data_IF_640197603591
#
_entry.id   IF_640197603591
#
_cell.length_a   1.000
_cell.length_b   1.000
_cell.length_c   1.000
_cell.angle_alpha   90.00
_cell.angle_beta   90.00
_cell.angle_gamma   90.00
#
_symmetry.space_group_name_H-M   'P 1'
#
loop_
_entity.id
_entity.type
_entity.pdbx_description
1 polymer ?
#
# COMPACT_ATOMS: atom_id res chain seq x y z
N UNK A 1 3.78 -9.18 -2.00
CA UNK A 1 2.24 -9.29 -2.06
C UNK A 1 1.86 -10.07 -0.83
N UNK A 2 0.47 -9.43 -0.47
CA UNK A 2 -0.29 -10.31 0.45
C UNK A 2 -0.86 -11.44 -0.65
N UNK A 3 -2.09 -12.22 0.68
CA UNK A 3 -2.19 -13.26 0.14
C UNK A 3 -3.77 -13.37 -0.51
N UNK A 4 -4.30 -12.08 -0.65
CA UNK A 4 -5.43 -11.77 -1.36
C UNK A 4 -5.82 -12.16 -2.67
N UNK A 5 -7.05 -13.25 -2.36
CA UNK A 5 -7.59 -14.37 -3.35
C UNK A 5 -6.89 -13.44 -4.94
N UNK A 6 -7.69 -12.19 -5.40
CA UNK A 6 -7.55 -11.58 -6.73
C UNK A 6 -5.87 -11.22 -6.87
N UNK A 7 -5.02 -11.12 -6.06
CA UNK A 7 -3.12 -11.47 -6.35
C UNK A 7 -3.30 -12.76 -6.98
N UNK A 8 -3.90 -13.92 -6.49
CA UNK A 8 -3.33 -15.57 -7.29
C UNK A 8 -4.06 -15.44 -8.99
N UNK A 9 -4.28 -14.52 -9.19
CA UNK A 9 -5.24 -14.71 -10.48
C UNK A 9 -3.76 -14.54 -11.60
N UNK A 10 -4.04 -15.44 -12.41
CA UNK A 10 -3.10 -15.94 -13.82
C UNK A 10 -2.97 -14.52 -14.56
N UNK A 11 -3.71 -13.91 -14.74
CA UNK A 11 -3.19 -12.64 -15.45
C UNK A 11 -3.00 -11.52 -15.06
N UNK A 12 -3.11 -11.53 -13.64
CA UNK A 12 -2.05 -10.51 -12.56
C UNK A 12 -0.34 -10.68 -12.74
N UNK A 13 -0.46 -12.09 -12.69
CA UNK A 13 0.73 -12.53 -12.61
C UNK A 13 1.52 -12.62 -13.96
N UNK A 14 0.80 -12.59 -14.79
CA UNK A 14 1.22 -12.52 -16.43
C UNK A 14 1.78 -10.92 -17.13
N UNK A 15 0.85 -10.11 -16.22
CA UNK A 15 1.29 -8.88 -16.65
C UNK A 15 2.44 -8.29 -16.16
N UNK A 16 2.73 -9.08 -14.34
CA UNK A 16 3.67 -8.53 -13.75
C UNK A 16 5.16 -8.95 -14.29
N UNK A 17 4.96 -10.30 -14.86
CA UNK A 17 5.89 -10.92 -15.53
C UNK A 17 6.62 -10.19 -16.57
N UNK A 18 6.00 -9.72 -17.34
CA UNK A 18 5.88 -9.18 -18.61
C UNK A 18 6.60 -8.20 -18.70
N UNK A 19 5.81 -7.64 -17.90
CA UNK A 19 7.06 -6.03 -17.10
C UNK A 19 8.51 -6.35 -16.55
N UNK A 20 8.50 -7.13 -16.78
CA UNK A 20 10.12 -7.91 -16.45
C UNK A 20 9.87 -7.83 -14.78
N UNK A 21 9.07 -7.77 -13.91
CA UNK A 21 8.96 -8.05 -11.96
C UNK A 21 8.43 -9.56 -11.92
N UNK A 22 9.11 -9.79 -10.78
CA UNK A 22 9.02 -10.67 -9.67
C UNK A 22 8.27 -10.23 -8.55
N UNK A 23 7.24 -11.27 -8.26
CA UNK A 23 6.42 -11.42 -7.44
C UNK A 23 7.31 -12.03 -5.89
N UNK A 24 7.12 -11.10 -4.71
CA UNK A 24 7.50 -11.76 -3.69
C UNK A 24 6.44 -11.32 -2.83
N UNK A 25 5.76 -13.37 -2.78
CA UNK A 25 4.87 -13.53 -1.32
C UNK A 25 5.31 -13.29 -0.39
N UNK A 26 4.35 -12.72 0.35
CA UNK A 26 3.92 -12.42 2.17
C UNK A 26 3.96 -13.79 2.66
N UNK A 27 4.13 -14.51 3.83
CA UNK A 27 3.82 -15.61 4.83
C UNK A 27 2.09 -15.21 4.69
N UNK A 28 1.14 -16.02 5.10
CA UNK A 28 0.06 -16.05 5.66
C UNK A 28 -0.21 -15.26 7.15
N UNK A 29 -0.87 -14.17 6.95
CA UNK A 29 -1.06 -13.34 8.16
C UNK A 29 0.37 -12.79 8.73
N UNK A 30 0.87 -12.07 7.98
CA UNK A 30 1.97 -11.62 8.15
C UNK A 30 1.78 -10.57 7.86
N UNK A 31 1.42 -9.53 8.50
CA UNK A 31 1.13 -7.54 8.09
C UNK A 31 2.26 -7.40 8.63
N UNK A 32 3.47 -7.64 9.48
CA UNK A 32 4.13 -7.00 9.86
C UNK A 32 5.40 -7.00 9.17
N UNK A 33 5.58 -7.89 8.06
CA UNK A 33 6.38 -8.00 6.87
C UNK A 33 5.85 -7.38 5.54
N UNK A 34 4.63 -6.66 5.62
CA UNK A 34 4.18 -5.88 4.58
C UNK A 34 4.63 -3.76 4.74
N UNK A 35 5.56 -3.23 4.52
CA UNK A 35 5.92 -2.00 4.80
C UNK A 35 4.95 -0.91 4.71
N UNK A 36 3.74 -1.44 4.06
CA UNK A 36 2.16 -0.23 3.33
C UNK A 36 1.72 -0.67 4.84
N UNK A 37 1.90 -1.46 5.91
CA UNK A 37 1.02 -1.04 6.66
C UNK A 37 1.13 -0.47 8.07
N UNK A 38 2.92 0.32 7.93
CA UNK A 38 3.35 1.44 8.27
C UNK A 38 2.73 2.53 7.93
N UNK A 39 3.14 2.93 6.73
CA UNK A 39 2.33 3.94 6.15
C UNK A 39 0.51 4.15 6.45
N UNK A 40 0.10 2.99 5.94
CA UNK A 40 -1.50 3.05 6.77
C UNK A 40 -1.52 3.37 8.32
N UNK A 41 -1.21 3.02 9.07
CA UNK A 41 -1.17 3.24 10.32
C UNK A 41 -0.93 4.67 10.87
N UNK A 42 0.11 5.07 10.04
CA UNK A 42 0.56 6.39 10.24
C UNK A 42 -0.37 7.62 9.48
N UNK A 43 -0.83 7.18 8.61
CA UNK A 43 -1.97 7.88 8.02
C UNK A 43 -3.11 7.78 8.47
N UNK A 44 -3.83 6.85 8.94
CA UNK A 44 -4.96 6.61 10.01
C UNK A 44 -4.79 7.48 11.41
N UNK A 45 -3.63 7.94 11.59
CA UNK A 45 -3.60 8.87 12.90
C UNK A 45 -3.23 9.87 12.71
N UNK A 46 -3.24 10.48 11.42
CA UNK A 46 -2.78 11.66 11.34
C UNK A 46 -4.68 12.26 10.65
N UNK A 47 -5.36 11.53 10.25
CA UNK A 47 -6.53 11.27 9.83
C UNK A 47 -7.50 11.91 10.93
N UNK A 48 -7.04 10.66 12.04
CA UNK A 48 -8.14 10.87 13.39
C UNK A 48 -7.40 12.23 14.18
N UNK A 49 -6.49 12.27 14.12
CA UNK A 49 -6.09 13.81 14.62
C UNK A 49 -6.35 15.26 14.27
N UNK A 50 -6.73 15.45 12.70
CA UNK A 50 -7.25 16.30 11.63
C UNK A 50 -8.32 16.33 11.62
N UNK A 51 -9.28 15.22 12.27
CA UNK A 51 -11.03 14.61 11.97
C UNK A 51 -11.06 15.30 10.22
N UNK A 52 -10.76 14.39 9.87
CA UNK A 52 -10.49 14.63 8.18
C UNK A 52 -11.91 13.59 7.91
N UNK A 53 -13.08 14.33 7.19
CA UNK A 53 -13.93 13.32 7.03
C UNK A 53 -14.05 13.48 5.52
N UNK A 54 -13.73 14.15 4.95
CA UNK A 54 -13.43 14.40 3.15
C UNK A 54 -12.09 13.53 2.60
N UNK A 55 -12.90 12.34 1.86
CA UNK A 55 -11.73 11.53 1.29
C UNK A 55 -10.77 12.17 0.11
N UNK A 56 -11.16 13.09 -0.31
CA UNK A 56 -9.86 14.02 -1.31
C UNK A 56 -8.98 14.41 -0.53
N UNK A 57 -9.47 15.45 0.54
CA UNK A 57 -8.44 15.90 1.79
C UNK A 57 -7.39 14.97 2.39
N UNK A 58 -8.41 13.42 2.90
CA UNK A 58 -7.09 12.81 2.86
C UNK A 58 -6.09 12.11 1.73
N UNK A 59 -6.65 11.47 0.48
CA UNK A 59 -6.24 11.35 -0.28
C UNK A 59 -4.60 12.31 -0.83
N UNK A 60 -5.62 13.39 -1.10
CA UNK A 60 -4.28 14.66 -1.24
C UNK A 60 -3.07 14.60 -0.16
N UNK A 61 -3.21 14.55 1.33
CA UNK A 61 -2.51 14.36 2.57
C UNK A 61 -1.54 13.43 1.85
N UNK A 62 -2.50 11.64 2.07
CA UNK A 62 -1.67 10.67 1.76
C UNK A 62 -0.57 10.63 0.83
N UNK A 63 -0.92 11.18 -0.80
CA UNK A 63 0.30 11.37 -1.87
C UNK A 63 1.16 12.51 -1.69
N UNK A 64 1.11 13.70 -0.85
CA UNK A 64 1.80 14.14 -0.24
C UNK A 64 2.83 13.85 0.47
N UNK A 65 2.51 13.07 1.64
CA UNK A 65 3.43 12.72 2.87
C UNK A 65 4.03 11.24 2.03
N UNK A 66 3.65 10.64 0.99
CA UNK A 66 4.14 9.50 0.65
C UNK A 66 4.99 9.82 -0.44
N UNK A 67 4.81 11.25 -1.16
CA UNK A 67 5.68 11.47 -2.35
C UNK A 67 7.24 12.56 -1.28
N UNK A 68 6.64 12.69 -0.14
CA UNK A 68 7.91 13.62 0.46
C UNK A 68 8.80 13.04 0.98
N UNK A 69 8.48 11.56 0.85
CA UNK A 69 9.51 10.35 1.09
C UNK A 69 10.56 9.66 0.06
N UNK A 70 10.06 10.13 -1.13
CA UNK A 70 11.03 9.76 -2.18
C UNK A 70 11.66 10.91 -2.70
N UNK A 71 11.78 11.86 -2.09
CA UNK A 71 13.01 12.99 -1.94
C UNK A 71 14.41 12.99 -1.20
N UNK A 72 14.50 11.91 -0.43
CA UNK A 72 15.72 11.50 0.65
C UNK A 72 16.17 10.79 0.23
#
# INVERSE_FOLDING_TARGET
MDNATFHKRQDTQDIITQNGHTILWLPPYSPDLNPIEHTWAHIKKLRQAWRLDCIDRLFFYFMWICNSFLVL
#
